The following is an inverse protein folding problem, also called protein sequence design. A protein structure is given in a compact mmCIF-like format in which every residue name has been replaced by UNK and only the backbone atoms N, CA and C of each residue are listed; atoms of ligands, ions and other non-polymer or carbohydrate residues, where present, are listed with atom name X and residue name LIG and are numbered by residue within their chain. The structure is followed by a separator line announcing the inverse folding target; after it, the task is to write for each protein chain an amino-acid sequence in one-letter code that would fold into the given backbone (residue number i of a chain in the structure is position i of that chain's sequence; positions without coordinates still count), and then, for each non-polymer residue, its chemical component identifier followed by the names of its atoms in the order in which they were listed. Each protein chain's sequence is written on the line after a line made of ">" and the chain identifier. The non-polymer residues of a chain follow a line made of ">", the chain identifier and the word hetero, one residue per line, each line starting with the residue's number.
data_IF_320464654949
#
_entry.id   IF_320464654949
#
_cell.length_a   1.000
_cell.length_b   1.000
_cell.length_c   1.000
_cell.angle_alpha   90.00
_cell.angle_beta   90.00
_cell.angle_gamma   90.00
#
_symmetry.space_group_name_H-M   'P 1'
#
loop_
_entity.id
_entity.type
_entity.pdbx_description
1 polymer ?
#
# COMPACT_ATOMS: atom_id res chain seq x y z
N UNK A 1 27.51 -19.63 -4.92
CA UNK A 1 27.80 -19.78 -5.90
C UNK A 1 26.52 -19.93 -7.00
N UNK A 2 26.14 -21.49 -7.06
CA UNK A 2 25.06 -21.55 -8.09
C UNK A 2 23.69 -20.96 -7.85
N UNK A 3 23.14 -20.53 -6.38
CA UNK A 3 22.16 -20.29 -6.35
C UNK A 3 22.10 -18.76 -6.78
N UNK A 4 23.29 -17.86 -6.46
CA UNK A 4 23.48 -16.54 -6.93
C UNK A 4 23.32 -16.68 -8.29
N UNK A 5 23.68 -17.35 -9.11
CA UNK A 5 23.65 -17.06 -10.78
C UNK A 5 22.13 -17.57 -11.43
N UNK A 6 21.44 -18.62 -10.42
CA UNK A 6 20.14 -18.78 -10.82
C UNK A 6 19.56 -17.23 -10.25
N UNK A 7 19.69 -16.79 -9.21
CA UNK A 7 18.84 -15.50 -8.50
C UNK A 7 19.46 -14.46 -9.85
N UNK A 8 20.25 -14.26 -10.21
CA UNK A 8 20.74 -13.01 -11.66
C UNK A 8 19.91 -13.83 -12.27
N UNK A 9 19.98 -15.28 -13.44
CA UNK A 9 18.95 -15.18 -14.48
C UNK A 9 17.50 -15.01 -14.26
N UNK A 10 17.12 -15.11 -12.94
CA UNK A 10 15.39 -15.03 -12.20
C UNK A 10 15.34 -12.99 -12.70
N UNK A 11 16.34 -12.25 -11.94
CA UNK A 11 16.06 -10.72 -12.02
C UNK A 11 16.61 -10.47 -13.72
N UNK A 12 16.94 -11.54 -14.77
CA UNK A 12 17.47 -10.89 -15.74
C UNK A 12 15.69 -11.08 -16.55
N UNK A 13 15.38 -11.85 -16.42
CA UNK A 13 14.50 -13.18 -16.86
C UNK A 13 12.99 -11.81 -16.56
N UNK A 14 13.13 -10.98 -15.36
CA UNK A 14 12.27 -10.22 -15.01
C UNK A 14 12.47 -8.71 -15.66
N UNK A 15 13.54 -8.57 -15.65
CA UNK A 15 13.75 -7.22 -16.35
C UNK A 15 14.06 -7.57 -17.56
N UNK A 16 14.07 -8.11 -18.27
CA UNK A 16 13.53 -8.59 -19.86
C UNK A 16 11.45 -8.28 -19.67
N UNK A 17 11.22 -8.69 -18.48
CA UNK A 17 9.78 -8.72 -18.83
C UNK A 17 9.23 -7.67 -19.01
N UNK A 18 9.55 -7.04 -18.27
CA UNK A 18 9.55 -5.36 -17.24
C UNK A 18 9.80 -4.21 -18.85
N UNK A 19 11.16 -4.76 -19.09
CA UNK A 19 11.29 -3.56 -20.78
C UNK A 19 11.08 -4.25 -21.68
N UNK A 20 10.21 -5.56 -22.13
CA UNK A 20 9.41 -5.88 -23.54
C UNK A 20 8.45 -5.04 -23.79
N UNK A 21 8.19 -3.70 -23.79
CA UNK A 21 7.38 -2.66 -24.49
C UNK A 21 7.79 -2.54 -25.95
N UNK A 22 7.43 -3.20 -26.31
CA UNK A 22 7.79 -2.94 -28.10
C UNK A 22 9.20 -3.54 -28.25
N UNK A 23 9.49 -4.69 -29.14
CA UNK A 23 9.94 -5.14 -30.39
C UNK A 23 9.87 -6.36 -30.24
N UNK A 24 9.61 -7.19 -31.58
CA UNK A 24 9.45 -8.16 -31.87
C UNK A 24 11.07 -8.74 -32.37
N UNK A 25 11.84 -9.28 -31.37
CA UNK A 25 12.85 -9.92 -32.25
C UNK A 25 13.25 -11.65 -32.08
N UNK A 26 12.85 -12.52 -32.54
CA UNK A 26 13.32 -14.02 -32.42
C UNK A 26 14.94 -13.90 -32.13
N UNK A 27 15.33 -14.46 -31.08
CA UNK A 27 16.45 -14.98 -31.40
C UNK A 27 16.74 -15.95 -30.47
N UNK A 28 17.69 -17.07 -30.84
CA UNK A 28 17.58 -18.76 -30.15
C UNK A 28 18.00 -18.48 -28.34
N UNK A 29 17.04 -19.46 -27.84
CA UNK A 29 17.15 -19.60 -26.82
C UNK A 29 18.93 -20.45 -26.32
N UNK A 30 19.85 -20.27 -26.08
CA UNK A 30 21.12 -21.19 -25.75
C UNK A 30 21.03 -21.67 -25.13
N UNK A 31 21.49 -22.92 -24.90
CA UNK A 31 21.52 -23.57 -23.59
C UNK A 31 22.20 -23.33 -22.70
N UNK A 32 21.97 -22.41 -21.30
CA UNK A 32 22.73 -22.29 -20.43
C UNK A 32 24.37 -23.38 -19.86
N UNK A 33 24.81 -23.67 -20.67
CA UNK A 33 26.08 -24.08 -20.73
C UNK A 33 27.00 -23.18 -20.15
N UNK A 34 27.61 -22.96 -18.84
CA UNK A 34 28.87 -23.00 -18.55
C UNK A 34 29.32 -20.96 -19.12
N UNK A 35 28.46 -20.20 -18.79
CA UNK A 35 29.28 -18.68 -18.84
C UNK A 35 29.72 -18.61 -17.97
N UNK A 36 31.13 -17.97 -18.09
CA UNK A 36 32.30 -17.83 -17.18
C UNK A 36 31.73 -16.92 -15.89
N UNK A 37 31.85 -17.30 -14.64
CA UNK A 37 31.31 -16.31 -13.37
C UNK A 37 31.77 -14.75 -13.36
N UNK A 38 33.34 -14.60 -14.19
CA UNK A 38 34.06 -13.56 -14.95
C UNK A 38 32.82 -12.94 -16.02
N UNK A 39 32.45 -13.44 -16.65
CA UNK A 39 31.60 -12.62 -18.36
C UNK A 39 30.22 -12.40 -17.18
N UNK A 40 29.53 -13.18 -16.52
CA UNK A 40 28.54 -12.77 -15.91
C UNK A 40 28.85 -11.86 -15.03
N UNK A 41 29.51 -11.50 -14.10
CA UNK A 41 30.14 -10.52 -13.43
C UNK A 41 30.76 -9.37 -14.72
N UNK A 42 30.90 -9.37 -15.62
CA UNK A 42 31.71 -8.03 -16.88
C UNK A 42 30.60 -7.84 -16.97
N UNK A 43 29.10 -8.88 -17.37
CA UNK A 43 27.82 -8.04 -18.10
C UNK A 43 27.29 -7.06 -17.10
N UNK A 44 27.23 -7.89 -15.38
CA UNK A 44 26.34 -7.08 -14.63
C UNK A 44 26.93 -5.59 -14.36
N UNK A 45 28.44 -5.65 -14.10
CA UNK A 45 29.17 -4.36 -14.45
C UNK A 45 28.93 -3.53 -15.65
N UNK A 46 28.80 -3.93 -16.81
CA UNK A 46 28.03 -3.20 -18.07
C UNK A 46 26.90 -2.65 -18.09
N UNK A 47 26.07 -3.72 -17.08
CA UNK A 47 25.13 -3.15 -16.95
C UNK A 47 24.45 -2.11 -16.29
N UNK A 48 25.27 -1.98 -14.89
CA UNK A 48 25.17 -0.88 -14.14
C UNK A 48 25.69 0.40 -14.69
N UNK A 49 26.96 0.12 -15.17
CA UNK A 49 27.66 1.00 -16.14
C UNK A 49 26.48 1.67 -17.01
N UNK A 50 25.56 1.16 -18.11
CA UNK A 50 24.75 1.56 -19.30
C UNK A 50 23.38 2.37 -18.73
N UNK A 51 23.02 1.39 -17.51
CA UNK A 51 22.01 2.13 -16.55
C UNK A 51 22.57 3.32 -16.05
N UNK A 52 23.40 3.67 -15.40
CA UNK A 52 23.68 5.10 -14.98
C UNK A 52 24.28 6.11 -16.08
N UNK A 53 24.81 5.63 -17.27
CA UNK A 53 24.77 6.37 -18.27
C UNK A 53 23.22 7.07 -18.51
N UNK A 54 22.45 6.53 -19.04
CA UNK A 54 20.92 6.54 -19.48
C UNK A 54 19.89 7.15 -17.99
N UNK A 55 20.55 7.19 -16.83
CA UNK A 55 20.22 7.88 -15.86
C UNK A 55 20.09 9.37 -15.89
N UNK A 56 21.79 9.33 -15.97
CA UNK A 56 22.34 10.70 -16.45
C UNK A 56 22.29 11.78 -17.58
N UNK A 57 22.09 10.90 -18.67
CA UNK A 57 21.39 11.42 -19.90
C UNK A 57 20.05 11.77 -19.38
N UNK A 58 19.19 11.72 -18.76
CA UNK A 58 17.47 11.66 -18.17
C UNK A 58 17.94 12.51 -17.66
N UNK A 59 18.60 13.18 -16.93
CA UNK A 59 18.79 14.54 -15.72
C UNK A 59 19.52 15.62 -16.31
N UNK A 60 20.36 15.07 -17.40
CA UNK A 60 21.07 16.39 -18.16
C UNK A 60 19.94 16.96 -19.07
N UNK A 61 19.04 16.00 -19.51
CA UNK A 61 17.69 16.30 -20.49
C UNK A 61 16.96 17.23 -19.89
N UNK A 62 16.12 16.90 -18.43
CA UNK A 62 15.77 17.69 -17.79
C UNK A 62 16.25 18.92 -17.16
N UNK A 63 17.36 19.43 -17.02
CA UNK A 63 17.84 20.44 -16.49
C UNK A 63 17.73 21.25 -17.92
N UNK A 64 18.04 20.80 -19.03
CA UNK A 64 18.05 21.57 -20.36
C UNK A 64 16.72 22.23 -20.81
N UNK A 65 15.68 21.54 -20.28
CA UNK A 65 14.15 22.07 -20.37
C UNK A 65 13.58 23.03 -19.09
N UNK A 66 14.93 23.89 -18.41
CA UNK A 66 14.01 24.45 -17.09
C UNK A 66 14.78 26.25 -17.36
N UNK A 67 15.00 26.47 -18.78
CA UNK A 67 15.18 28.14 -18.81
C UNK A 67 14.32 28.30 -20.43
N UNK A 68 14.46 29.47 -20.31
CA UNK A 68 13.64 30.58 -21.52
C UNK A 68 12.30 30.51 -21.51
N UNK A 69 11.89 30.99 -20.52
CA UNK A 69 10.22 32.13 -20.62
C UNK A 69 10.24 33.28 -20.16
N UNK A 70 10.94 34.38 -20.23
CA UNK A 70 10.67 35.66 -19.78
C UNK A 70 10.85 36.49 -20.57
N UNK A 71 9.79 37.26 -21.17
CA UNK A 71 9.97 38.66 -21.98
C UNK A 71 8.35 39.07 -22.68
N UNK A 72 7.19 39.36 -21.79
CA UNK A 72 6.72 40.86 -22.17
C UNK A 72 5.63 41.56 -20.83
N UNK A 73 5.36 42.25 -20.42
CA UNK A 73 4.07 43.03 -20.00
C UNK A 73 3.98 43.54 -20.63
N UNK A 74 2.15 43.41 -20.90
CA UNK A 74 1.20 44.57 -21.39
C UNK A 74 -0.05 45.03 -20.22
N UNK A 75 -0.19 46.46 -20.12
CA UNK A 75 -1.00 46.51 -18.86
C UNK A 75 -2.36 46.87 -18.72
N UNK A 76 -2.90 46.04 -17.64
CA UNK A 76 -4.11 47.35 -17.57
C UNK A 76 -4.54 46.43 -15.93
N UNK A 77 -5.58 47.11 -14.76
CA UNK A 77 -5.80 47.47 -13.86
C UNK A 77 -7.11 46.70 -13.12
N UNK A 78 -7.48 45.83 -12.58
CA UNK A 78 -8.26 46.36 -11.30
C UNK A 78 -7.96 45.33 -9.95
N UNK A 79 -8.16 45.51 -8.78
CA UNK A 79 -9.18 45.07 -7.52
C UNK A 79 -7.78 44.18 -6.59
N UNK A 80 -7.23 45.02 -5.80
CA UNK A 80 -6.33 45.33 -4.57
C UNK A 80 -7.64 44.68 -3.61
N UNK A 81 -7.52 43.43 -3.26
CA UNK A 81 -7.91 43.55 -1.64
C UNK A 81 -6.51 41.77 -0.88
N UNK A 82 -5.57 42.34 -0.08
CA UNK A 82 -5.06 41.00 1.09
C UNK A 82 -4.28 40.26 1.09
N UNK A 83 -3.26 41.36 1.84
CA UNK A 83 -2.41 41.27 2.01
C UNK A 83 -1.98 40.07 3.29
N UNK A 84 -1.38 39.42 3.85
CA UNK A 84 -0.42 39.24 4.80
C UNK A 84 0.57 38.24 4.73
N UNK A 85 1.86 39.35 5.36
CA UNK A 85 3.15 39.27 5.17
C UNK A 85 3.38 39.14 6.70
N UNK A 86 4.23 38.18 6.74
CA UNK A 86 4.47 37.46 7.91
C UNK A 86 6.44 37.26 8.12
N UNK A 87 7.24 38.43 7.76
CA UNK A 87 8.69 38.21 7.92
C UNK A 87 9.61 37.71 8.58
N UNK A 88 10.95 37.33 8.12
CA UNK A 88 11.62 37.06 9.08
C UNK A 88 11.75 36.15 10.70
N UNK A 89 12.99 35.59 10.96
CA UNK A 89 14.30 35.39 10.73
C UNK A 89 14.99 34.31 12.05
N UNK A 90 16.13 33.79 11.89
CA UNK A 90 16.89 33.08 12.61
C UNK A 90 17.16 31.74 11.90
N UNK A 91 18.19 31.72 11.34
CA UNK A 91 19.32 31.53 11.35
C UNK A 91 20.08 30.42 12.24
N UNK A 92 21.08 29.88 12.03
CA UNK A 92 22.15 29.02 12.82
C UNK A 92 22.05 27.67 12.43
N UNK A 93 22.49 27.04 11.42
CA UNK A 93 23.02 25.43 11.92
C UNK A 93 24.47 26.20 12.34
N UNK A 94 24.91 25.02 13.00
CA UNK A 94 26.48 24.65 13.03
C UNK A 94 27.32 23.43 12.12
N UNK A 95 28.06 23.81 11.45
CA UNK A 95 29.13 22.31 10.66
C UNK A 95 29.82 22.02 12.05
N UNK A 96 30.42 20.54 11.21
CA UNK A 96 31.76 20.02 11.67
C UNK A 96 32.13 19.88 12.67
N UNK A 97 32.83 18.52 12.76
CA UNK A 97 33.86 17.94 13.39
C UNK A 97 34.79 16.44 13.02
N UNK A 98 35.74 16.84 12.28
CA UNK A 98 36.29 15.58 11.07
C UNK A 98 37.44 15.11 12.55
N UNK A 99 37.91 14.08 11.83
CA UNK A 99 39.37 13.52 12.63
C UNK A 99 39.14 12.41 13.85
N UNK A 100 39.92 11.03 13.73
CA UNK A 100 40.43 10.87 12.61
C UNK A 100 40.70 9.27 12.75
N UNK A 101 41.45 8.40 11.65
CA UNK A 101 41.92 7.38 11.34
C UNK A 101 42.25 6.19 12.28
N UNK A 102 41.99 5.22 11.90
CA UNK A 102 42.63 3.44 12.39
C UNK A 102 42.07 2.16 11.87
N UNK A 103 43.54 1.88 11.27
CA UNK A 103 43.44 0.67 10.68
C UNK A 103 43.44 -0.95 11.48
N UNK A 104 43.16 -2.06 10.73
CA UNK A 104 43.55 -3.20 10.79
C UNK A 104 42.11 -3.69 10.21
N UNK A 105 41.94 -5.02 9.38
CA UNK A 105 43.32 -5.77 9.23
C UNK A 105 42.61 -7.54 9.36
N UNK A 106 42.48 -8.09 8.38
CA UNK A 106 41.93 -9.92 8.59
C UNK A 106 42.79 -10.71 9.77
N UNK A 107 42.37 -11.86 9.85
CA UNK A 107 42.16 -12.98 8.77
C UNK A 107 40.57 -13.85 9.40
N UNK A 108 40.32 -14.55 8.02
CA UNK A 108 39.68 -15.47 7.98
C UNK A 108 39.72 -16.38 8.65
N UNK A 109 39.13 -17.69 9.51
CA UNK A 109 39.09 -19.40 9.08
C UNK A 109 37.80 -19.64 9.02
N UNK A 110 37.82 -20.99 8.51
CA UNK A 110 36.81 -21.99 8.02
C UNK A 110 36.07 -23.09 9.21
N UNK A 111 35.26 -23.59 9.26
CA UNK A 111 34.94 -24.95 9.62
C UNK A 111 33.84 -25.42 8.83
N UNK A 112 34.86 -27.04 8.14
CA UNK A 112 33.88 -27.84 7.92
C UNK A 112 33.79 -28.86 8.99
N UNK A 113 32.61 -29.47 8.50
CA UNK A 113 31.40 -30.51 9.38
C UNK A 113 30.26 -30.66 9.28
N UNK A 114 30.44 -31.76 7.99
CA UNK A 114 30.16 -33.26 8.35
C UNK A 114 28.49 -33.37 8.64
N UNK A 115 27.24 -33.78 7.11
CA UNK A 115 26.51 -34.72 7.79
C UNK A 115 26.67 -35.81 8.80
N UNK A 116 25.24 -35.85 9.65
CA UNK A 116 25.31 -38.11 8.83
C UNK A 116 23.43 -37.41 8.82
N UNK A 117 23.26 -38.47 7.71
CA UNK A 117 21.52 -39.03 7.59
C UNK A 117 21.47 -40.10 7.90
N UNK A 118 20.43 -39.96 9.03
CA UNK A 118 19.78 -41.46 8.87
C UNK A 118 18.36 -41.65 9.81
N UNK A 119 17.27 -42.50 9.45
CA UNK A 119 16.53 -43.18 10.01
C UNK A 119 15.00 -41.77 9.61
N UNK A 120 14.58 -42.14 7.96
CA UNK A 120 13.45 -43.54 7.87
C UNK A 120 12.51 -43.83 8.50
N UNK A 121 11.37 -44.05 7.88
CA UNK A 121 10.29 -45.28 8.32
C UNK A 121 9.30 -44.80 9.06
N UNK A 122 8.06 -44.81 9.08
CA UNK A 122 7.02 -45.78 7.96
C UNK A 122 5.43 -45.07 8.03
N UNK A 123 4.63 -45.58 6.90
CA UNK A 123 3.24 -45.37 6.61
C UNK A 123 2.24 -46.15 7.31
N UNK A 124 0.23 -45.87 6.61
CA UNK A 124 -0.63 -46.32 6.75
C UNK A 124 -1.69 -45.62 7.16
N UNK A 125 -2.45 -45.62 6.67
CA UNK A 125 -3.78 -44.87 7.76
C UNK A 125 -5.31 -44.45 6.56
N UNK A 126 -5.63 -45.22 5.44
CA UNK A 126 -6.18 -45.38 5.11
C UNK A 126 -8.16 -44.98 4.85
N UNK A 127 -8.60 -44.35 4.03
CA UNK A 127 -10.00 -43.96 3.26
C UNK A 127 -10.70 -44.38 5.08
N UNK A 128 -11.70 -43.20 4.69
CA UNK A 128 -13.43 -43.31 4.08
C UNK A 128 -13.88 -42.08 4.11
N UNK A 129 -14.27 -41.69 2.83
CA UNK A 129 -15.92 -40.82 3.12
C UNK A 129 -17.49 -41.75 3.39
N UNK A 130 -18.33 -40.75 3.25
CA UNK A 130 -18.80 -39.32 2.37
C UNK A 130 -19.26 -38.76 4.04
N UNK A 131 -19.91 -37.89 3.30
CA UNK A 131 -20.76 -37.30 3.04
C UNK A 131 -21.29 -35.26 3.27
N UNK A 132 -21.15 -34.57 2.30
CA UNK A 132 -22.06 -33.34 2.44
C UNK A 132 -21.96 -32.26 1.62
N UNK A 133 -22.82 -32.23 0.50
CA UNK A 133 -23.11 -30.22 -0.10
C UNK A 133 -22.47 -29.46 -0.67
N UNK A 134 -22.39 -29.49 -2.25
CA UNK A 134 -21.86 -28.77 -3.31
C UNK A 134 -22.96 -27.49 -2.65
N UNK A 135 -22.78 -26.12 -3.66
CA UNK A 135 -22.52 -26.23 -4.55
C UNK A 135 -22.27 -25.39 -5.64
N UNK A 136 -22.10 -25.38 -7.13
CA UNK A 136 -21.83 -24.48 -8.06
C UNK A 136 -20.74 -24.01 -8.49
N UNK A 137 -19.91 -24.64 -9.11
CA UNK A 137 -19.10 -24.33 -10.51
C UNK A 137 -19.88 -23.72 -11.25
N UNK A 138 -19.75 -22.62 -11.54
CA UNK A 138 -20.22 -21.91 -13.25
C UNK A 138 -19.60 -22.06 -14.05
N UNK A 139 -18.99 -22.71 -15.10
CA UNK A 139 -18.17 -22.65 -16.45
C UNK A 139 -18.44 -21.45 -17.27
N UNK A 140 -17.67 -20.58 -17.36
CA UNK A 140 -17.33 -19.77 -18.91
C UNK A 140 -16.43 -19.34 -18.80
N UNK A 141 -15.56 -19.51 -19.91
CA UNK A 141 -14.64 -18.40 -21.30
C UNK A 141 -14.95 -17.52 -21.52
N UNK A 142 -14.53 -16.33 -21.57
CA UNK A 142 -14.87 -15.20 -22.29
C UNK A 142 -13.24 -14.80 -21.99
N UNK A 143 -12.21 -14.94 -23.48
CA UNK A 143 -11.66 -13.84 -24.00
C UNK A 143 -12.29 -12.79 -24.63
N UNK A 144 -12.31 -11.89 -24.21
CA UNK A 144 -12.97 -10.76 -24.99
C UNK A 144 -11.67 -10.17 -25.85
N UNK A 145 -12.08 -11.10 -27.11
CA UNK A 145 -11.31 -10.02 -28.50
C UNK A 145 -11.62 -8.56 -28.71
N UNK A 146 -10.51 -7.90 -27.93
CA UNK A 146 -10.44 -6.40 -28.89
C UNK A 146 -10.35 -6.52 -30.18
N UNK A 147 -11.96 -6.24 -30.91
CA UNK A 147 -12.08 -5.52 -31.98
C UNK A 147 -11.92 -4.06 -31.91
N UNK A 148 -11.35 -3.45 -32.49
CA UNK A 148 -10.82 -2.01 -32.49
C UNK A 148 -12.38 -1.57 -33.01
N UNK A 149 -12.31 -0.15 -32.44
CA UNK A 149 -13.89 0.42 -33.76
C UNK A 149 -13.85 0.64 -34.91
N UNK A 150 -14.82 0.57 -35.47
CA UNK A 150 -14.98 0.61 -37.05
C UNK A 150 -15.17 2.25 -36.91
N UNK A 151 -13.94 2.76 -38.00
CA UNK A 151 -14.04 3.99 -38.69
C UNK A 151 -15.75 4.19 -38.45
N UNK A 152 -16.51 5.50 -38.79
CA UNK A 152 -17.50 5.86 -38.73
C UNK A 152 -17.81 6.23 -40.59
N UNK A 153 -18.22 4.83 -40.99
CA UNK A 153 -18.52 5.63 -42.22
C UNK A 153 -19.30 6.12 -42.91
N UNK A 154 -19.48 6.99 -43.72
CA UNK A 154 -21.04 7.60 -44.30
C UNK A 154 -21.40 8.28 -43.54
N UNK A 155 -21.66 9.50 -43.09
CA UNK A 155 -22.70 10.58 -43.18
C UNK A 155 -22.95 10.74 -44.38
N UNK A 156 -24.60 11.01 -44.84
CA UNK A 156 -25.03 11.39 -46.28
C UNK A 156 -24.62 12.64 -46.70
N UNK A 157 -23.86 12.81 -47.54
CA UNK A 157 -23.88 13.74 -47.71
C UNK A 157 -24.75 14.49 -48.64
N UNK A 158 -25.59 15.49 -48.03
CA UNK A 158 -26.80 16.63 -48.53
C UNK A 158 -26.43 17.15 -49.75
N UNK A 159 -26.90 16.18 -51.27
CA UNK A 159 -26.36 16.43 -52.54
C UNK A 159 -27.16 18.62 -53.07
N UNK A 160 -25.96 18.85 -52.37
CA UNK A 160 -26.43 20.02 -52.70
C UNK A 160 -26.06 20.38 -54.30
N UNK A 161 -26.86 20.26 -55.26
CA UNK A 161 -27.05 20.49 -56.78
C UNK A 161 -27.53 21.66 -56.28
N UNK A 162 -26.32 23.04 -56.76
CA UNK A 162 -26.61 24.35 -57.17
C UNK A 162 -27.02 24.52 -58.03
N UNK A 163 -28.86 24.63 -58.31
CA UNK A 163 -29.50 24.98 -58.75
C UNK A 163 -29.44 26.68 -59.17
N UNK A 164 -28.90 27.64 -59.60
CA UNK A 164 -28.62 28.81 -59.84
C UNK A 164 -30.19 29.03 -59.75
N UNK A 165 -30.42 30.18 -59.66
CA UNK A 165 -31.57 31.54 -60.22
C UNK A 165 -30.90 31.92 -61.20
N UNK A 166 -32.03 31.80 -62.07
CA UNK A 166 -31.42 32.38 -63.60
C UNK A 166 -32.08 34.08 -63.36
N UNK A 167 -31.38 35.31 -63.65
CA UNK A 167 -31.69 36.79 -63.33
C UNK A 167 -32.68 36.84 -64.48
N UNK A 168 -34.24 36.36 -64.44
CA UNK A 168 -35.29 36.79 -65.40
C UNK A 168 -35.02 38.00 -65.23
N UNK A 169 -34.25 38.56 -66.63
CA UNK A 169 -34.37 39.71 -67.01
C UNK A 169 -35.78 40.58 -67.91
N UNK A 170 -36.64 41.51 -67.17
CA UNK A 170 -37.85 41.94 -67.67
C UNK A 170 -37.33 42.71 -68.20
N UNK A 171 -37.12 42.39 -69.61
CA UNK A 171 -37.13 43.04 -70.76
C UNK A 171 -37.90 43.52 -71.40
N UNK A 172 -38.53 44.89 -70.83
CA UNK A 172 -39.69 45.62 -71.31
C UNK A 172 -39.10 46.43 -73.19
N UNK A 173 -39.94 45.89 -73.95
CA UNK A 173 -40.10 47.06 -74.96
C UNK A 173 -39.75 47.97 -75.19
N UNK A 174 -39.32 49.31 -75.47
CA UNK A 174 -39.39 50.29 -75.34
C UNK A 174 -39.40 50.80 -76.77
N UNK A 175 -40.90 50.62 -77.41
CA UNK A 175 -41.77 51.27 -78.48
C UNK A 175 -41.50 52.89 -78.74
N UNK A 176 -40.31 53.26 -79.76
CA UNK A 176 -40.27 54.59 -79.65
C UNK A 176 -41.49 55.27 -79.97
N UNK A 177 -41.25 56.71 -79.69
CA UNK A 177 -41.64 58.06 -79.30
C UNK A 177 -42.80 58.18 -81.41
N UNK A 178 -44.21 57.87 -81.27
CA UNK A 178 -44.85 58.91 -82.13
C UNK A 178 -45.26 60.44 -81.51
N UNK A 179 -45.36 61.72 -81.99
CA UNK A 179 -46.30 62.59 -81.55
C UNK A 179 -47.40 62.66 -82.27
N UNK A 180 -48.30 62.70 -82.19
CA UNK A 180 -49.69 63.41 -82.69
C UNK A 180 -50.82 63.85 -81.71
N UNK A 181 -50.96 65.11 -81.77
CA UNK A 181 -51.81 66.01 -81.58
C UNK A 181 -53.56 65.91 -81.58
N UNK A 182 -53.59 65.98 -79.90
CA UNK A 182 -55.01 66.64 -80.41
C UNK A 182 -54.81 67.40 -78.79
N UNK A 183 -56.10 68.44 -78.45
CA UNK A 183 -56.18 68.86 -77.25
C UNK A 183 -57.71 68.40 -76.54
N UNK A 184 -57.37 68.01 -75.35
CA UNK A 184 -58.97 67.62 -75.03
C UNK A 184 -58.31 67.32 -73.10
N UNK A 185 -59.34 67.89 -72.05
CA UNK A 185 -58.86 68.43 -70.99
C UNK A 185 -58.68 67.52 -69.77
N UNK A 186 -58.49 66.18 -70.50
CA UNK A 186 -58.16 65.39 -69.34
C UNK A 186 -57.56 64.66 -68.88
N UNK A 187 -55.71 65.16 -70.00
CA UNK A 187 -54.22 64.06 -69.58
C UNK A 187 -54.27 64.38 -68.74
N UNK A 188 -54.58 64.66 -67.73
CA UNK A 188 -54.09 65.57 -66.21
C UNK A 188 -54.69 64.27 -65.03
N UNK A 189 -55.26 63.87 -65.32
CA UNK A 189 -56.23 62.75 -64.37
C UNK A 189 -55.54 61.20 -65.08
N UNK A 190 -55.42 61.42 -66.42
CA UNK A 190 -55.06 59.90 -66.88
C UNK A 190 -53.52 59.69 -66.40
N UNK A 191 -52.45 60.63 -66.26
CA UNK A 191 -51.17 60.91 -65.52
C UNK A 191 -51.07 60.67 -64.16
N UNK A 192 -51.92 61.25 -63.43
CA UNK A 192 -52.31 60.98 -62.11
C UNK A 192 -52.20 59.42 -61.40
N UNK A 193 -53.71 58.98 -62.13
CA UNK A 193 -54.03 57.49 -62.30
C UNK A 193 -52.59 56.41 -62.72
N UNK A 194 -51.82 56.99 -63.66
CA UNK A 194 -50.85 56.26 -63.69
C UNK A 194 -49.98 56.18 -62.94
N UNK A 195 -49.64 57.04 -62.53
CA UNK A 195 -48.26 57.54 -61.51
C UNK A 195 -49.22 56.79 -59.98
N UNK A 196 -50.29 56.45 -59.12
CA UNK A 196 -50.63 55.76 -58.33
C UNK A 196 -50.55 54.62 -58.77
N UNK A 197 -50.61 54.13 -59.98
CA UNK A 197 -50.44 52.60 -60.28
C UNK A 197 -49.13 52.31 -60.04
N UNK A 198 -47.76 52.73 -60.21
CA UNK A 198 -46.80 52.28 -60.25
C UNK A 198 -45.96 52.74 -59.33
N UNK A 199 -46.91 54.13 -58.40
CA UNK A 199 -46.45 53.29 -57.02
C UNK A 199 -46.90 52.08 -56.00
N UNK A 200 -48.53 51.87 -56.58
CA UNK A 200 -48.98 50.83 -55.52
C UNK A 200 -47.54 49.51 -56.38
N UNK A 201 -47.57 49.06 -57.53
CA UNK A 201 -46.37 48.19 -57.68
C UNK A 201 -45.37 47.93 -57.74
N UNK A 202 -44.71 49.70 -56.79
CA UNK A 202 -43.78 49.48 -56.35
C UNK A 202 -43.48 49.51 -55.08
N UNK A 203 -44.52 49.36 -54.33
CA UNK A 203 -44.98 48.89 -53.07
C UNK A 203 -45.14 47.46 -52.42
N UNK A 204 -46.25 46.95 -53.48
CA UNK A 204 -46.09 45.44 -54.04
C UNK A 204 -44.69 44.96 -54.14
N UNK A 205 -43.74 45.49 -54.98
CA UNK A 205 -42.38 44.95 -55.40
C UNK A 205 -41.68 44.55 -54.15
N UNK A 206 -41.40 46.04 -53.48
CA UNK A 206 -41.06 46.22 -51.88
C UNK A 206 -41.28 45.22 -51.13
N UNK A 207 -42.83 45.47 -50.78
CA UNK A 207 -43.00 44.77 -49.62
C UNK A 207 -42.79 43.25 -50.02
N UNK A 208 -42.84 42.94 -51.67
CA UNK A 208 -43.00 40.76 -51.73
C UNK A 208 -41.29 41.06 -51.52
N UNK A 209 -40.22 42.24 -51.79
CA UNK A 209 -38.88 41.67 -51.60
C UNK A 209 -38.30 41.44 -50.16
N UNK A 210 -38.89 42.33 -49.39
CA UNK A 210 -39.00 41.99 -47.85
C UNK A 210 -39.34 40.98 -47.02
N UNK A 211 -40.36 40.67 -47.33
CA UNK A 211 -41.09 39.43 -46.89
C UNK A 211 -39.95 38.27 -46.94
N UNK A 212 -39.60 38.28 -48.51
CA UNK A 212 -38.93 37.00 -49.20
C UNK A 212 -37.29 36.86 -48.52
N UNK A 213 -36.83 38.50 -48.07
CA UNK A 213 -35.74 38.33 -47.20
C UNK A 213 -36.17 37.93 -45.84
N UNK A 214 -37.03 38.44 -45.12
CA UNK A 214 -37.33 37.99 -43.50
C UNK A 214 -37.49 36.39 -43.71
N UNK A 215 -38.21 35.60 -44.73
CA UNK A 215 -38.45 34.23 -45.01
C UNK A 215 -37.18 34.10 -44.99
N UNK A 216 -36.14 34.14 -45.36
CA UNK A 216 -34.70 33.56 -45.45
C UNK A 216 -33.80 33.59 -44.52
N UNK A 217 -33.98 35.15 -44.05
CA UNK A 217 -33.69 34.88 -42.48
C UNK A 217 -34.39 34.33 -41.42
N UNK A 218 -35.54 33.70 -41.43
CA UNK A 218 -36.00 32.99 -40.82
C UNK A 218 -35.60 31.57 -40.76
N UNK A 219 -35.07 30.72 -42.15
CA UNK A 219 -34.99 29.54 -42.59
C UNK A 219 -33.32 29.73 -41.99
N UNK A 220 -32.72 31.06 -42.21
CA UNK A 220 -31.29 30.94 -41.52
C UNK A 220 -31.04 31.11 -39.98
N UNK A 221 -31.93 31.82 -38.98
CA UNK A 221 -32.01 31.11 -37.89
C UNK A 221 -32.61 29.87 -37.29
N UNK A 222 -33.58 29.18 -38.20
CA UNK A 222 -33.95 27.67 -37.92
C UNK A 222 -32.53 26.52 -37.94
N UNK A 223 -32.06 26.69 -39.38
CA UNK A 223 -30.89 26.03 -39.52
C UNK A 223 -29.55 26.32 -38.27
N UNK A 224 -29.52 27.90 -37.87
CA UNK A 224 -28.53 28.25 -36.44
C UNK A 224 -28.96 27.20 -35.46
N UNK A 225 -30.10 27.25 -35.22
CA UNK A 225 -31.07 26.22 -34.25
C UNK A 225 -30.67 24.86 -34.11
N UNK A 226 -30.57 24.49 -35.41
CA UNK A 226 -30.63 22.80 -35.29
C UNK A 226 -29.09 22.36 -35.17
N UNK A 227 -28.12 23.25 -35.32
CA UNK A 227 -26.72 23.29 -35.39
C UNK A 227 -26.65 23.54 -33.97
N UNK A 228 -27.15 24.28 -33.53
CA UNK A 228 -26.89 24.50 -31.60
C UNK A 228 -27.69 23.47 -31.05
N UNK A 229 -28.82 22.98 -31.77
CA UNK A 229 -29.46 21.21 -30.58
C UNK A 229 -28.30 20.44 -30.62
N UNK A 230 -27.83 20.17 -32.60
CA UNK A 230 -26.99 19.31 -32.41
C UNK A 230 -25.78 19.17 -31.61
N UNK A 231 -25.35 20.33 -31.90
CA UNK A 231 -24.38 20.58 -30.70
C UNK A 231 -24.23 20.33 -29.03
N UNK A 232 -25.01 21.06 -28.50
CA UNK A 232 -25.42 20.41 -27.15
C UNK A 232 -25.80 19.05 -26.77
N UNK A 233 -26.52 18.61 -27.65
CA UNK A 233 -26.72 16.84 -27.63
C UNK A 233 -25.15 16.40 -28.07
N UNK A 234 -23.99 16.78 -28.53
CA UNK A 234 -22.69 15.94 -29.17
C UNK A 234 -21.94 16.17 -27.47
N UNK A 235 -22.28 17.50 -26.91
CA UNK A 235 -21.42 17.87 -25.29
C UNK A 235 -22.52 17.21 -24.41
N UNK A 236 -23.82 17.00 -24.30
CA UNK A 236 -24.31 16.12 -23.19
C UNK A 236 -23.87 14.89 -23.34
N UNK A 237 -23.66 14.06 -24.64
CA UNK A 237 -23.38 12.86 -24.38
C UNK A 237 -21.67 12.59 -24.25
N UNK A 238 -20.84 13.60 -24.41
CA UNK A 238 -19.31 13.61 -24.04
C UNK A 238 -19.36 13.28 -22.55
N UNK A 239 -20.38 14.54 -21.97
CA UNK A 239 -20.49 14.22 -20.61
C UNK A 239 -20.89 13.01 -19.65
N UNK A 240 -21.46 12.34 -20.35
CA UNK A 240 -21.90 11.43 -20.41
C UNK A 240 -21.14 10.23 -20.24
N UNK A 241 -20.27 9.90 -21.42
CA UNK A 241 -19.01 9.46 -21.31
C UNK A 241 -18.01 9.35 -20.68
N UNK A 242 -17.67 10.97 -20.19
CA UNK A 242 -16.63 11.53 -19.28
C UNK A 242 -17.07 10.94 -17.90
N UNK A 243 -18.22 10.61 -17.72
CA UNK A 243 -18.78 10.66 -16.36
C UNK A 243 -18.28 9.23 -15.67
N UNK A 244 -19.25 8.67 -17.06
CA UNK A 244 -18.69 6.86 -16.83
C UNK A 244 -17.30 6.37 -16.76
N UNK A 245 -16.40 7.03 -17.77
CA UNK A 245 -14.62 7.00 -17.51
C UNK A 245 -14.57 7.52 -15.89
N UNK A 246 -14.95 8.44 -15.25
CA UNK A 246 -14.43 9.11 -13.97
C UNK A 246 -14.68 8.27 -12.80
N UNK A 247 -16.12 7.71 -13.29
CA UNK A 247 -16.45 6.47 -12.22
C UNK A 247 -15.51 5.30 -12.19
N UNK A 248 -15.23 5.04 -13.50
CA UNK A 248 -14.52 3.81 -13.86
C UNK A 248 -12.91 3.69 -13.23
N UNK A 249 -12.46 5.12 -13.14
CA UNK A 249 -10.98 4.90 -12.94
C UNK A 249 -11.24 5.46 -11.24
N UNK A 250 -12.24 5.87 -10.83
CA UNK A 250 -12.62 6.44 -9.30
C UNK A 250 -12.55 4.76 -8.84
N UNK A 251 -13.37 3.69 -9.12
CA UNK A 251 -13.58 2.59 -8.70
C UNK A 251 -12.22 1.58 -8.86
N UNK A 252 -11.25 1.91 -9.88
CA UNK A 252 -10.03 1.32 -9.90
C UNK A 252 -8.76 1.70 -9.18
N UNK A 253 -9.09 3.17 -9.13
CA UNK A 253 -8.45 3.62 -7.89
C UNK A 253 -8.33 3.59 -6.58
N UNK A 254 -9.76 2.90 -6.41
CA UNK A 254 -10.11 2.85 -4.90
C UNK A 254 -9.79 1.31 -4.57
N UNK A 255 -9.87 0.39 -5.23
CA UNK A 255 -9.34 -0.77 -5.57
C UNK A 255 -7.88 -0.73 -5.52
N UNK A 256 -7.13 -0.36 -6.00
CA UNK A 256 -5.86 0.03 -6.13
C UNK A 256 -5.56 0.19 -4.68
N UNK A 257 -5.78 1.31 -4.08
CA UNK A 257 -5.83 2.02 -2.94
C UNK A 257 -5.74 0.93 -1.48
N UNK A 258 -6.58 0.01 -2.33
CA UNK A 258 -6.99 -1.11 -1.00
C UNK A 258 -5.82 -1.65 -1.19
N UNK A 259 -5.70 -2.62 -2.10
CA UNK A 259 -4.45 -3.29 -2.05
C UNK A 259 -3.21 -2.70 -1.71
N UNK A 260 -2.98 -1.56 -2.27
CA UNK A 260 -1.45 -0.90 -1.33
C UNK A 260 -1.94 -0.73 0.25
N UNK A 261 -3.04 -0.53 0.75
CA UNK A 261 -2.72 -0.64 2.67
C UNK A 261 -3.10 -1.75 2.95
N UNK A 262 -3.26 -3.17 2.29
CA UNK A 262 -3.29 -4.44 2.27
C UNK A 262 -1.86 -4.70 2.16
N UNK A 263 -1.44 -4.17 1.44
CA UNK A 263 0.17 -4.78 1.21
C UNK A 263 1.07 -4.33 2.49
N UNK A 264 0.63 -2.92 2.84
CA UNK A 264 1.38 -2.24 3.90
C UNK A 264 1.00 -2.77 5.14
N UNK A 265 0.06 -3.17 5.32
CA UNK A 265 -0.25 -4.16 6.42
C UNK A 265 0.17 -5.29 6.88
N UNK A 266 0.56 -6.14 5.56
CA UNK A 266 1.27 -7.58 5.64
C UNK A 266 2.69 -7.02 6.06
N UNK A 267 3.02 -6.54 5.05
CA UNK A 267 4.75 -5.89 5.53
C UNK A 267 5.03 -5.59 7.13
N UNK A 268 3.73 -4.64 7.56
CA UNK A 268 4.22 -4.42 9.47
C UNK A 268 4.07 -5.68 10.20
N UNK A 269 3.41 -6.52 9.43
CA UNK A 269 2.68 -8.08 10.24
C UNK A 269 3.98 -8.84 10.46
N UNK A 270 4.39 -8.52 8.66
CA UNK A 270 5.72 -9.33 9.24
C UNK A 270 7.08 -8.92 9.27
N UNK A 271 7.15 -7.51 9.20
CA UNK A 271 8.16 -7.05 10.48
C UNK A 271 8.09 -7.22 11.65
N UNK A 272 6.91 -7.09 12.16
CA UNK A 272 6.72 -7.32 14.09
C UNK A 272 6.62 -9.20 14.00
N UNK A 273 6.72 -9.61 12.98
CA UNK A 273 6.54 -11.22 13.16
C UNK A 273 8.29 -11.52 13.87
N UNK A 274 8.97 -11.14 12.15
CA UNK A 274 10.87 -10.98 12.61
C UNK A 274 11.36 -10.39 13.68
N UNK A 275 10.55 -9.18 14.37
CA UNK A 275 11.28 -8.37 15.15
C UNK A 275 11.01 -9.58 16.64
N UNK A 276 10.01 -10.24 16.81
CA UNK A 276 9.57 -11.07 17.76
C UNK A 276 10.45 -12.39 17.61
N UNK A 277 10.48 -12.72 16.66
CA UNK A 277 11.52 -13.92 16.50
C UNK A 277 12.45 -13.72 17.30
N UNK A 278 12.99 -12.28 17.05
CA UNK A 278 14.36 -12.34 16.94
C UNK A 278 14.80 -12.16 18.60
N UNK A 279 13.35 -11.36 19.37
CA UNK A 279 13.18 -11.45 20.92
C UNK A 279 13.32 -12.43 21.62
N UNK A 280 12.41 -13.51 20.59
CA UNK A 280 12.23 -14.82 21.43
C UNK A 280 13.83 -15.38 21.33
N UNK A 281 14.60 -15.47 20.18
CA UNK A 281 16.04 -16.17 20.10
C UNK A 281 16.77 -15.34 21.02
N UNK A 282 17.01 -14.11 21.19
CA UNK A 282 17.70 -13.31 22.30
C UNK A 282 17.50 -13.93 23.69
N UNK A 283 15.74 -13.71 24.32
CA UNK A 283 15.47 -14.34 25.43
C UNK A 283 15.95 -15.77 25.75
N UNK A 284 15.68 -17.03 24.39
CA UNK A 284 15.82 -18.27 24.70
C UNK A 284 17.66 -18.12 24.88
N UNK A 285 18.21 -17.56 23.89
CA UNK A 285 19.65 -17.46 24.47
C UNK A 285 20.80 -17.48 25.55
N UNK A 286 20.19 -16.21 26.26
CA UNK A 286 20.13 -15.74 27.25
C UNK A 286 20.11 -16.89 28.72
N UNK A 287 18.90 -17.46 28.33
CA UNK A 287 18.34 -18.75 29.10
C UNK A 287 18.98 -19.99 28.95
N UNK A 288 19.96 -20.07 27.67
CA UNK A 288 20.97 -21.12 27.65
C UNK A 288 21.97 -21.15 28.33
N UNK A 289 22.64 -19.54 28.07
CA UNK A 289 23.78 -19.14 29.00
C UNK A 289 23.87 -19.33 30.16
N UNK A 290 22.44 -19.25 30.74
CA UNK A 290 22.29 -19.54 32.47
C UNK A 290 22.61 -20.92 32.93
N UNK A 291 21.66 -21.70 32.18
CA UNK A 291 21.24 -23.40 32.25
C UNK A 291 23.06 -23.42 32.05
N UNK A 292 23.65 -22.95 31.54
CA UNK A 292 25.05 -23.66 31.08
C UNK A 292 26.68 -23.11 32.19
N UNK A 293 25.88 -21.71 32.89
CA UNK A 293 26.76 -22.07 34.17
C UNK A 293 26.17 -22.34 35.16
N UNK A 294 24.52 -22.59 35.34
CA UNK A 294 24.45 -23.36 36.79
C UNK A 294 25.04 -24.82 36.58
N UNK A 295 24.69 -24.96 35.07
CA UNK A 295 25.48 -26.66 34.99
C UNK A 295 26.75 -27.14 35.25
N UNK A 296 27.67 -25.95 34.92
CA UNK A 296 29.19 -25.84 35.41
C UNK A 296 29.52 -25.71 36.83
N UNK A 297 29.17 -25.02 37.44
CA UNK A 297 28.71 -24.71 39.07
C UNK A 297 28.66 -25.96 39.49
N UNK A 298 27.40 -26.77 38.70
CA UNK A 298 27.09 -28.24 39.43
C UNK A 298 28.43 -29.06 39.03
N UNK A 299 28.45 -29.07 38.49
CA UNK A 299 30.26 -29.40 37.88
C UNK A 299 31.17 -29.49 38.99
N UNK A 300 31.52 -28.58 39.34
CA UNK A 300 32.24 -28.00 40.02
C UNK A 300 32.62 -28.23 41.50
N UNK A 301 30.88 -28.09 42.04
CA UNK A 301 30.58 -28.44 42.75
C UNK A 301 30.54 -30.02 43.13
N UNK A 302 30.50 -30.86 42.00
CA UNK A 302 30.56 -32.35 42.40
C UNK A 302 31.67 -32.99 42.58
N UNK A 303 32.95 -32.07 42.06
CA UNK A 303 34.39 -32.71 41.86
C UNK A 303 34.51 -32.42 42.85
N UNK A 304 34.26 -31.00 43.54
CA UNK A 304 34.88 -30.61 45.28
C UNK A 304 34.24 -31.90 46.49
N UNK A 305 32.64 -31.62 45.88
CA UNK A 305 32.56 -32.96 47.41
C UNK A 305 32.81 -34.39 46.91
N UNK A 306 33.60 -34.69 45.86
CA UNK A 306 34.02 -36.05 45.41
C UNK A 306 35.14 -36.21 46.13
N UNK A 307 36.19 -34.71 45.85
CA UNK A 307 37.44 -35.24 46.69
C UNK A 307 37.21 -34.91 48.20
N UNK A 308 36.31 -34.19 48.64
CA UNK A 308 35.95 -34.48 50.41
C UNK A 308 35.53 -35.93 50.64
N UNK A 309 34.32 -36.50 49.76
CA UNK A 309 34.58 -38.08 50.41
C UNK A 309 36.09 -38.78 50.02
N UNK A 310 37.10 -38.65 48.73
CA UNK A 310 37.91 -39.45 48.99
C UNK A 310 38.86 -39.34 49.96
N UNK A 311 38.88 -37.88 50.60
CA UNK A 311 39.50 -37.35 52.04
C UNK A 311 39.62 -38.22 53.26
N UNK A 312 37.99 -38.32 53.23
CA UNK A 312 37.32 -38.83 54.36
C UNK A 312 37.70 -40.24 54.43
N UNK A 313 37.06 -40.63 53.24
CA UNK A 313 37.43 -42.27 52.93
C UNK A 313 38.96 -42.54 53.26
N UNK A 314 39.53 -41.75 52.73
CA UNK A 314 41.35 -42.30 52.97
C UNK A 314 41.48 -42.08 54.77
N UNK A 315 41.17 -41.13 55.27
CA UNK A 315 41.16 -41.15 57.00
C UNK A 315 39.96 -42.48 57.38
N UNK A 316 39.14 -42.58 57.34
CA UNK A 316 38.62 -43.83 57.67
C UNK A 316 39.79 -45.44 57.15
N UNK A 317 40.40 -45.43 55.75
CA UNK A 317 41.11 -46.23 55.75
C UNK A 317 42.30 -46.01 56.51
N UNK A 318 42.87 -45.05 57.00
CA UNK A 318 43.78 -45.15 57.78
C UNK A 318 43.53 -45.56 59.31
N UNK A 319 42.28 -45.11 59.82
CA UNK A 319 42.30 -45.12 60.94
C UNK A 319 41.91 -46.99 61.36
N UNK A 320 40.96 -47.34 60.17
CA UNK A 320 41.29 -48.67 60.37
C UNK A 320 42.64 -49.54 60.39
N UNK A 321 43.38 -49.19 58.86
CA UNK A 321 44.90 -49.63 59.42
C UNK A 321 45.60 -49.31 60.68
N UNK A 322 45.72 -48.81 61.22
CA UNK A 322 45.62 -48.08 62.73
C UNK A 322 45.31 -49.18 63.69
N UNK A 323 44.10 -49.55 63.87
CA UNK A 323 43.19 -50.69 64.46
C UNK A 323 43.51 -51.82 64.23
N UNK A 324 43.87 -52.70 62.86
CA UNK A 324 44.22 -53.71 62.38
C UNK A 324 45.42 -53.91 62.96
N UNK A 325 46.11 -52.49 63.05
CA UNK A 325 47.98 -53.37 63.39
C UNK A 325 47.98 -52.79 65.20
N UNK A 326 46.95 -52.42 65.71
CA UNK A 326 47.08 -52.50 67.17
C UNK A 326 46.48 -53.64 67.23
N UNK A 327 45.77 -54.08 66.41
CA UNK A 327 44.98 -55.53 67.01
C UNK A 327 45.92 -56.83 66.87
N UNK A 328 47.18 -56.66 65.92
CA UNK A 328 47.75 -57.56 65.05
C UNK A 328 49.28 -57.22 66.02
N UNK A 329 49.60 -56.25 66.70
CA UNK A 329 50.56 -55.95 67.61
C UNK A 329 50.61 -56.76 69.01
N UNK A 330 49.14 -56.40 69.45
CA UNK A 330 48.91 -57.19 70.97
C UNK A 330 49.32 -56.47 71.72
N UNK A 331 48.79 -55.09 72.41
CA UNK A 331 49.38 -54.54 73.50
C UNK A 331 47.99 -54.47 74.12
N UNK A 332 47.60 -55.54 74.70
CA UNK A 332 46.85 -55.51 76.00
C UNK A 332 46.96 -54.41 77.09
N UNK A 333 45.94 -53.49 77.17
CA UNK A 333 45.53 -52.51 78.18
C UNK A 333 45.17 -52.30 79.27
N UNK A 334 44.99 -53.36 80.76
CA UNK A 334 43.60 -53.49 81.35
C UNK A 334 42.73 -52.31 81.80
N UNK A 335 41.68 -52.80 81.67
CA UNK A 335 40.47 -51.51 82.53
C UNK A 335 40.78 -51.87 83.80
N UNK A 336 40.57 -51.05 84.87
CA UNK A 336 39.92 -50.95 86.60
C UNK A 336 38.56 -50.34 86.54
N UNK A 337 37.41 -51.34 87.10
CA UNK A 337 36.06 -51.00 87.55
C UNK A 337 36.49 -50.07 89.16
N UNK A 338 35.26 -49.92 89.56
CA UNK A 338 34.61 -49.32 90.57
C UNK A 338 34.20 -48.03 90.80
N UNK A 339 32.92 -47.84 90.60
CA UNK A 339 31.81 -47.65 91.48
C UNK A 339 31.60 -46.67 92.35
N UNK A 340 30.58 -45.82 92.65
CA UNK A 340 29.56 -45.54 93.65
C UNK A 340 28.73 -44.94 93.05
N UNK A 341 27.64 -45.13 93.92
CA UNK A 341 26.05 -45.53 93.99
C UNK A 341 25.36 -43.73 94.29
N UNK A 342 24.21 -43.10 93.11
CA UNK A 342 23.32 -42.61 94.10
C UNK A 342 22.05 -42.91 93.31
N UNK A 343 21.23 -42.93 94.15
CA UNK A 343 20.00 -42.97 93.60
C UNK A 343 18.76 -42.11 93.38
N UNK A 344 18.30 -41.38 91.94
CA UNK A 344 16.84 -40.82 91.76
C UNK A 344 16.33 -40.95 90.53
N UNK A 345 15.49 -41.60 90.54
CA UNK A 345 14.09 -41.17 88.84
C UNK A 345 13.08 -40.76 89.52
N UNK A 346 12.69 -39.50 88.96
CA UNK A 346 12.40 -39.53 87.61
C UNK A 346 12.70 -38.24 86.65
N UNK A 347 12.39 -38.28 85.47
CA UNK A 347 11.88 -37.30 84.32
C UNK A 347 12.87 -37.68 82.81
N UNK A 348 12.11 -37.64 82.29
CA UNK A 348 12.56 -37.71 80.58
C UNK A 348 11.79 -36.32 80.34
N UNK A 349 12.34 -35.05 79.82
CA UNK A 349 12.50 -34.90 78.71
C UNK A 349 14.11 -34.57 77.58
N UNK A 350 13.91 -34.17 76.27
CA UNK A 350 13.88 -35.48 75.26
C UNK A 350 14.96 -35.38 74.45
N UNK A 351 14.52 -36.64 73.69
CA UNK A 351 15.91 -36.87 72.52
C UNK A 351 16.08 -35.58 71.89
N UNK A 352 17.07 -34.99 71.96
CA UNK A 352 17.23 -33.69 70.99
C UNK A 352 17.62 -34.46 69.29
N UNK A 353 16.31 -34.60 69.10
CA UNK A 353 16.51 -35.04 67.53
C UNK A 353 16.51 -33.24 67.18
N UNK A 354 17.49 -33.30 66.57
CA UNK A 354 18.03 -31.85 65.79
C UNK A 354 17.20 -31.50 64.37
N UNK A 355 15.63 -31.65 64.83
CA UNK A 355 14.86 -31.17 63.95
C UNK A 355 15.08 -29.49 63.87
N UNK A 356 15.88 -29.41 62.53
CA UNK A 356 16.22 -28.31 62.26
C UNK A 356 14.92 -28.01 61.52
N UNK A 357 14.27 -26.07 62.29
CA UNK A 357 12.75 -25.53 61.93
C UNK A 357 13.29 -24.81 60.30
N UNK A 358 14.53 -24.87 59.86
CA UNK A 358 15.10 -23.98 59.00
C UNK A 358 13.82 -24.19 57.57
N UNK A 359 13.60 -25.91 57.51
CA UNK A 359 13.30 -26.46 56.55
C UNK A 359 12.06 -25.58 56.07
N UNK A 360 11.18 -25.31 56.73
CA UNK A 360 9.32 -24.76 56.89
C UNK A 360 9.85 -23.62 56.22
N UNK A 361 10.47 -22.46 56.77
CA UNK A 361 10.25 -21.01 56.52
C UNK A 361 11.27 -20.78 55.03
N UNK A 362 11.87 -21.97 54.06
CA UNK A 362 12.02 -21.92 52.66
C UNK A 362 10.47 -22.45 52.02
N UNK A 363 9.69 -22.92 52.22
CA UNK A 363 8.65 -23.65 51.50
C UNK A 363 7.58 -22.49 51.81
N UNK A 364 7.45 -21.99 52.68
CA UNK A 364 6.68 -20.89 52.80
C UNK A 364 7.17 -19.79 52.24
N UNK A 365 8.22 -19.16 52.22
CA UNK A 365 8.77 -18.35 51.41
C UNK A 365 8.43 -18.12 49.72
N UNK A 366 8.52 -19.69 49.68
CA UNK A 366 8.59 -19.79 48.21
C UNK A 366 7.23 -19.58 47.67
N UNK A 367 6.15 -20.47 48.51
CA UNK A 367 4.64 -20.38 48.32
C UNK A 367 4.49 -18.86 48.71
N UNK A 368 5.08 -17.77 49.56
CA UNK A 368 4.79 -16.00 49.40
C UNK A 368 5.07 -15.43 48.04
N UNK A 369 6.23 -16.10 47.44
CA UNK A 369 7.02 -15.72 46.12
C UNK A 369 6.17 -15.81 44.82
N UNK A 370 5.06 -17.23 44.49
CA UNK A 370 4.65 -17.74 44.02
C UNK A 370 3.40 -16.64 43.95
N UNK A 371 2.50 -16.41 45.24
CA UNK A 371 1.29 -15.93 45.31
C UNK A 371 2.15 -14.16 45.07
N UNK A 372 3.18 -13.33 45.51
CA UNK A 372 3.54 -12.37 44.82
C UNK A 372 3.75 -12.42 43.39
N UNK A 373 4.09 -13.56 42.25
CA UNK A 373 4.11 -13.74 40.92
C UNK A 373 3.06 -13.42 40.39
N UNK A 374 1.75 -14.08 41.08
CA UNK A 374 0.38 -14.47 40.75
C UNK A 374 -0.48 -12.97 40.78
N UNK A 375 -0.27 -12.15 42.30
CA UNK A 375 -0.84 -11.25 42.55
C UNK A 375 -0.42 -9.87 41.47
N UNK A 376 0.77 -10.22 41.14
CA UNK A 376 1.51 -9.36 39.81
C UNK A 376 0.70 -9.50 38.61
N UNK A 377 1.24 -10.73 38.17
CA UNK A 377 0.50 -11.07 36.89
C UNK A 377 -1.22 -10.85 36.40
N UNK A 378 -1.71 -11.46 37.82
CA UNK A 378 -3.41 -10.26 38.11
C UNK A 378 -3.53 -8.79 37.68
N UNK A 379 -2.64 -8.15 38.52
CA UNK A 379 -2.54 -6.91 38.50
C UNK A 379 -2.73 -6.31 36.92
N UNK A 380 -1.25 -7.40 36.02
CA UNK A 380 -1.19 -6.82 34.89
C UNK A 380 -2.55 -7.13 34.00
N UNK A 381 -3.13 -8.54 34.35
CA UNK A 381 -3.75 -8.61 33.35
C UNK A 381 -5.55 -7.90 33.71
N UNK A 382 -5.48 -7.37 34.81
CA UNK A 382 -6.76 -6.44 34.74
C UNK A 382 -6.24 -5.05 34.28
N UNK A 383 -5.26 -4.73 34.39
CA UNK A 383 -5.13 -3.54 33.75
C UNK A 383 -5.35 -3.76 32.46
N UNK A 384 -4.57 -4.40 31.47
CA UNK A 384 -5.11 -4.75 30.83
C UNK A 384 -6.25 -4.63 30.07
N UNK A 385 -7.22 -5.89 30.73
CA UNK A 385 -8.48 -5.42 30.71
C UNK A 385 -9.31 -3.95 30.65
N UNK A 386 -9.11 -3.45 31.32
CA UNK A 386 -9.44 -2.10 32.06
C UNK A 386 -8.90 -0.93 30.68
N UNK A 387 -7.83 -0.97 30.23
CA UNK A 387 -7.17 -1.01 29.04
C UNK A 387 -8.46 -0.99 27.51
N UNK A 388 -8.26 -2.50 27.61
CA UNK A 388 -9.19 -2.67 26.37
C UNK A 388 -10.77 -2.37 26.70
N UNK A 389 -11.32 -2.40 27.82
CA UNK A 389 -12.70 -1.55 27.59
C UNK A 389 -12.80 -0.12 27.93
N UNK A 390 -11.31 0.91 27.99
CA UNK A 390 -11.24 1.67 27.77
C UNK A 390 -11.30 2.10 25.87
N UNK A 391 -10.63 0.88 25.66
CA UNK A 391 -10.68 1.60 23.99
C UNK A 391 -11.93 1.25 23.34
N UNK A 392 -12.58 -0.03 23.73
CA UNK A 392 -13.79 -0.38 23.59
C UNK A 392 -15.27 0.42 23.49
N UNK A 393 -14.71 1.81 24.81
CA UNK A 393 -15.77 2.84 24.93
C UNK A 393 -15.32 4.16 24.15
N UNK A 394 -14.01 4.01 23.50
CA UNK A 394 -13.86 5.41 22.98
C UNK A 394 -14.27 5.26 21.26
N UNK A 395 -13.80 3.54 20.66
CA UNK A 395 -14.23 3.56 19.71
C UNK A 395 -16.26 3.42 19.32
N UNK A 396 -16.87 2.73 20.98
CA UNK A 396 -18.17 3.19 20.37
C UNK A 396 -18.77 4.51 20.47
N UNK A 397 -17.97 5.26 21.00
CA UNK A 397 -18.53 6.76 20.96
C UNK A 397 -17.61 7.71 19.34
N UNK A 398 -16.85 6.85 18.93
CA UNK A 398 -16.57 6.91 17.62
C UNK A 398 -17.29 6.33 16.40
N UNK A 399 -18.04 5.16 17.13
CA UNK A 399 -18.92 4.24 15.70
C UNK A 399 -20.62 5.40 16.37
N UNK A 400 -20.62 5.92 17.57
CA UNK A 400 -22.13 6.52 17.49
C UNK A 400 -22.03 7.88 16.72
N UNK A 401 -20.42 8.64 16.62
CA UNK A 401 -20.74 10.07 16.24
C UNK A 401 -20.40 9.62 14.53
N UNK A 402 -19.85 8.79 14.16
CA UNK A 402 -20.16 8.62 12.72
C UNK A 402 -21.65 8.11 12.28
N UNK A 403 -21.83 7.52 12.87
CA UNK A 403 -23.60 6.85 12.99
C UNK A 403 -24.52 8.06 12.46
N UNK A 404 -24.16 9.38 13.51
CA UNK A 404 -25.30 10.48 13.77
C UNK A 404 -24.82 11.10 12.84
N UNK A 405 -23.12 11.35 11.98
CA UNK A 405 -23.06 12.12 10.73
C UNK A 405 -24.04 11.31 9.34
N UNK A 406 -23.97 10.25 9.43
CA UNK A 406 -24.68 9.38 8.39
C UNK A 406 -25.77 9.42 8.56
N UNK A 407 -26.62 10.16 9.41
CA UNK A 407 -28.53 10.20 9.61
C UNK A 407 -28.34 11.48 9.12
N UNK A 408 -27.41 12.15 9.50
CA UNK A 408 -27.54 13.99 9.27
C UNK A 408 -26.77 13.61 7.59
N UNK A 409 -26.16 13.04 7.27
CA UNK A 409 -25.99 13.65 5.40
C UNK A 409 -27.42 12.75 4.78
N UNK A 410 -28.12 12.02 5.60
CA UNK A 410 -29.08 10.89 5.03
C UNK A 410 -29.98 11.86 4.73
N UNK A 411 -30.81 12.65 5.87
CA UNK A 411 -31.41 13.65 5.76
C UNK A 411 -31.29 14.97 4.96
N UNK A 412 -30.19 15.23 4.85
CA UNK A 412 -29.76 16.11 3.86
C UNK A 412 -30.19 15.59 2.63
N UNK A 413 -29.41 14.39 2.30
CA UNK A 413 -30.02 13.94 0.69
C UNK A 413 -31.23 13.64 0.05
N UNK A 414 -32.11 13.48 1.63
CA UNK A 414 -33.56 13.46 1.43
C UNK A 414 -34.23 14.81 1.00
N UNK A 415 -33.86 15.38 1.96
CA UNK A 415 -34.47 17.12 1.60
C UNK A 415 -33.85 17.96 -0.41
N UNK A 416 -32.66 17.53 -0.55
CA UNK A 416 -32.23 17.37 -1.84
C UNK A 416 -33.02 17.35 -2.60
N UNK A 417 -33.18 15.43 -2.61
CA UNK A 417 -34.38 14.82 -3.50
C UNK A 417 -35.78 15.33 -3.73
N UNK A 418 -36.43 15.49 -2.17
CA UNK A 418 -37.59 16.85 -2.26
C UNK A 418 -37.59 17.88 -2.98
N UNK A 419 -36.77 18.48 -2.77
CA UNK A 419 -36.13 19.83 -4.08
C UNK A 419 -36.26 19.81 -4.81
N UNK A 420 -35.55 18.65 -5.54
CA UNK A 420 -35.56 18.45 -7.31
C UNK A 420 -36.89 17.68 -7.56
N UNK A 421 -37.37 17.29 -6.77
CA UNK A 421 -39.28 16.82 -7.03
C UNK A 421 -40.00 17.93 -6.97
N UNK A 422 -40.04 18.61 -6.54
CA UNK A 422 -41.20 19.89 -6.00
C UNK A 422 -41.40 20.90 -6.70
N UNK A 423 -40.33 21.14 -7.27
CA UNK A 423 -39.97 21.73 -8.33
C UNK A 423 -40.59 22.12 -9.73
N UNK A 424 -41.48 21.18 -10.06
CA UNK A 424 -42.40 20.96 -11.28
C UNK A 424 -43.78 21.41 -11.01
N UNK A 425 -44.55 22.37 -11.17
CA UNK A 425 -45.77 22.70 -11.01
C UNK A 425 -46.32 24.02 -11.31
#
# INVERSE_FOLDING_TARGET
>A
MRKLAVDLTLLDAKVSLITQTEHHSSDELSEPSQISTKEALQWALDLVQWTNRNLQDHIEQRSSHSSETQSQPDASPNMRRGQHHLEEREEQSPSNRQYPTGHHGFPSFPYTGTVPEDLRRNPYGSETTPVGNSPHHTASPSGSVFMPPQSPMQAPQPMRSAILPSPSSLNFPNVQSLPSISPSTTSVQTSAQSAHLQDLQHQISVKTLAFQTLQREYDSLLQKLERQRTKCATLEKKFEVSDVEINSLTDEKEKLQMQVTMMESQVEELQQSRDEARRQLVANGAQYMRIMEMANRLQAQGAEDKKKWEAERSELEQRIRILEEAMVTGTEHPTPDAEHQFSASPGQPPIVLAHNPASSSSSQAETVNVLRTEVSRLRSRTQTLETALQSMRRESISIQTAARQLVESSGKLDNVAQGAMGGGG
#
